data_IF_464284764526
#
_entry.id   IF_464284764526
#
_cell.length_a   1.000
_cell.length_b   1.000
_cell.length_c   1.000
_cell.angle_alpha   90.00
_cell.angle_beta   90.00
_cell.angle_gamma   90.00
#
_symmetry.space_group_name_H-M   'P 1'
#
loop_
_entity.id
_entity.type
_entity.pdbx_description
1 polymer ?
#
# COMPACT_ATOMS: atom_id res chain seq x y z
N UNK A 1 16.24 -12.67 0.42
CA UNK A 1 14.93 -12.06 1.19
C UNK A 1 13.65 -12.04 1.14
N UNK A 2 12.55 -13.00 1.19
CA UNK A 2 11.72 -13.21 0.47
C UNK A 2 10.86 -11.88 1.30
N UNK A 3 10.49 -11.38 0.08
CA UNK A 3 9.17 -9.72 0.32
C UNK A 3 8.09 -10.88 0.64
N UNK A 4 7.61 -10.87 1.98
CA UNK A 4 6.07 -10.74 2.20
C UNK A 4 5.74 -9.69 2.55
N UNK A 5 4.13 -10.03 1.42
CA UNK A 5 3.26 -8.48 1.32
C UNK A 5 2.41 -8.93 2.51
N UNK A 6 2.35 -7.49 3.11
CA UNK A 6 1.26 -7.86 4.51
C UNK A 6 -0.04 -7.71 4.08
N UNK A 7 -1.38 -8.46 3.99
CA UNK A 7 -2.25 -8.55 3.57
C UNK A 7 -3.42 -7.98 4.67
N UNK A 8 -3.06 -7.29 5.67
CA UNK A 8 -4.07 -7.00 6.65
C UNK A 8 -5.18 -5.70 6.74
N UNK A 9 -5.28 -5.92 5.11
CA UNK A 9 -6.35 -4.57 5.00
C UNK A 9 -7.50 -4.72 5.10
N UNK A 10 -8.22 -5.58 5.25
CA UNK A 10 -9.92 -6.53 5.73
C UNK A 10 -10.11 -5.77 6.88
N UNK A 11 -9.44 -4.93 7.73
CA UNK A 11 -10.19 -4.36 8.56
C UNK A 11 -10.66 -3.12 8.58
N UNK A 12 -10.08 -2.33 7.81
CA UNK A 12 -10.12 -0.75 8.12
C UNK A 12 -10.98 -0.52 6.92
N UNK A 13 -12.48 -0.96 6.83
CA UNK A 13 -13.58 -0.87 5.62
C UNK A 13 -14.48 -0.14 6.98
N UNK A 14 -14.74 -1.66 7.73
CA UNK A 14 -15.56 -1.65 8.77
C UNK A 14 -15.32 -0.19 9.83
N UNK A 15 -13.91 -0.14 10.01
CA UNK A 15 -13.19 0.65 10.79
C UNK A 15 -13.84 2.45 10.49
N UNK A 16 -13.87 2.75 9.28
CA UNK A 16 -14.54 3.72 8.75
C UNK A 16 -15.57 4.12 8.44
N UNK A 17 -16.61 3.06 8.64
CA UNK A 17 -18.04 3.22 8.62
C UNK A 17 -18.30 3.42 9.72
N UNK A 18 -17.56 2.56 11.14
CA UNK A 18 -17.58 2.89 12.64
C UNK A 18 -17.39 4.29 13.18
N UNK A 19 -16.14 4.56 12.28
CA UNK A 19 -15.67 6.29 12.39
C UNK A 19 -16.70 7.14 12.27
N UNK A 20 -17.32 7.12 11.57
CA UNK A 20 -17.83 7.85 10.91
C UNK A 20 -19.50 8.10 11.65
N UNK A 21 -19.71 7.15 12.14
CA UNK A 21 -21.09 7.04 13.05
C UNK A 21 -20.95 7.10 14.25
N UNK A 22 -19.73 7.56 14.89
CA UNK A 22 -19.51 7.95 16.07
C UNK A 22 -18.27 9.06 16.46
N UNK A 23 -18.45 9.54 15.07
CA UNK A 23 -17.14 11.10 15.04
C UNK A 23 -17.95 11.89 16.05
N UNK A 24 -19.19 12.10 16.11
CA UNK A 24 -20.00 12.72 17.00
C UNK A 24 -20.44 13.04 18.01
N UNK A 25 -19.90 11.44 18.46
CA UNK A 25 -20.56 10.71 19.74
C UNK A 25 -19.64 10.35 21.09
N UNK A 26 -18.52 9.76 20.13
CA UNK A 26 -17.21 9.02 21.05
C UNK A 26 -16.39 10.00 21.23
N UNK A 27 -15.32 9.99 22.28
CA UNK A 27 -14.18 10.98 22.52
C UNK A 27 -13.28 11.20 21.16
N UNK A 28 -13.42 12.21 20.93
CA UNK A 28 -12.71 12.79 19.72
C UNK A 28 -10.60 12.27 19.80
N UNK A 29 -10.18 12.32 20.87
CA UNK A 29 -9.02 11.90 21.45
C UNK A 29 -8.33 10.24 21.02
N UNK A 30 -9.85 9.30 21.19
CA UNK A 30 -9.63 8.10 20.52
C UNK A 30 -9.26 8.04 19.26
N UNK A 31 -10.21 8.90 18.67
CA UNK A 31 -10.08 8.44 17.24
C UNK A 31 -9.30 8.89 16.75
N UNK A 32 -8.49 10.04 16.87
CA UNK A 32 -7.34 10.82 16.53
C UNK A 32 -6.12 9.89 16.79
N UNK A 33 -5.90 9.31 17.99
CA UNK A 33 -4.89 8.11 17.88
C UNK A 33 -5.35 7.20 16.89
N UNK A 34 -6.64 6.43 16.74
CA UNK A 34 -6.74 5.70 15.77
C UNK A 34 -6.28 5.82 14.75
N UNK A 35 -6.61 7.07 13.86
CA UNK A 35 -6.31 7.05 12.49
C UNK A 35 -4.93 7.24 12.53
N UNK A 36 -4.13 7.89 13.58
CA UNK A 36 -2.70 8.47 13.58
C UNK A 36 -1.89 6.88 13.66
N UNK A 37 -2.50 5.87 14.50
CA UNK A 37 -1.98 4.41 14.40
C UNK A 37 -1.94 4.04 12.96
N UNK A 38 -2.75 3.87 12.35
CA UNK A 38 -3.18 3.75 10.62
C UNK A 38 -2.29 4.41 10.01
N UNK A 39 -2.45 5.61 10.12
CA UNK A 39 -1.24 6.57 9.22
C UNK A 39 -0.02 6.03 9.37
N UNK A 40 0.54 5.62 10.63
CA UNK A 40 1.48 5.49 10.86
C UNK A 40 2.29 4.08 10.41
N UNK A 41 0.93 2.83 10.55
CA UNK A 41 1.41 1.81 9.52
C UNK A 41 1.77 1.58 8.07
N UNK A 42 0.53 2.30 7.61
CA UNK A 42 0.61 2.72 6.59
C UNK A 42 1.58 3.78 5.92
N UNK A 43 2.27 4.50 6.12
CA UNK A 43 3.48 4.97 6.25
C UNK A 43 4.54 4.37 6.29
N UNK A 44 4.80 3.27 6.80
CA UNK A 44 5.97 2.72 7.06
C UNK A 44 5.85 1.69 5.67
N UNK A 45 4.56 0.98 5.81
CA UNK A 45 4.47 0.04 4.30
C UNK A 45 5.03 1.16 3.52
N UNK A 46 4.57 2.73 2.98
CA UNK A 46 5.25 3.05 1.98
C UNK A 46 6.56 3.12 1.97
N UNK A 47 7.19 3.77 2.91
CA UNK A 47 8.68 3.56 3.07
C UNK A 47 9.24 2.20 2.57
N UNK A 48 9.15 1.41 3.35
CA UNK A 48 9.51 -0.14 2.69
C UNK A 48 9.44 -0.74 1.24
N UNK A 49 8.19 -0.49 1.22
CA UNK A 49 7.90 -0.44 -0.40
C UNK A 49 9.00 0.23 -1.73
N UNK A 50 9.06 1.81 -0.83
CA UNK A 50 10.09 2.83 -1.78
C UNK A 50 11.42 2.24 -2.27
N UNK A 51 11.74 1.76 -0.75
CA UNK A 51 13.02 0.95 -0.24
C UNK A 51 13.42 0.13 -1.25
N UNK A 52 11.90 -1.15 -1.31
CA UNK A 52 12.47 -2.37 -1.97
C UNK A 52 12.40 -1.82 -3.73
N UNK A 53 11.43 -0.97 -4.00
CA UNK A 53 11.45 -0.97 -5.31
C UNK A 53 13.20 0.06 -5.84
N UNK A 54 13.81 0.62 -4.65
CA UNK A 54 15.25 1.03 -5.15
C UNK A 54 16.12 0.04 -4.88
N UNK A 55 15.69 -0.99 -4.52
CA UNK A 55 16.98 -1.80 -4.14
C UNK A 55 16.66 -3.40 -5.67
N UNK A 56 15.38 -3.23 -5.95
CA UNK A 56 15.37 -3.90 -7.43
C UNK A 56 15.84 -3.36 -9.09
N UNK A 57 16.25 -2.11 -8.53
CA UNK A 57 16.87 -1.13 -9.71
C UNK A 57 18.73 -1.92 -10.00
N UNK A 58 19.12 -2.37 -8.59
CA UNK A 58 20.58 -2.93 -8.66
C UNK A 58 20.51 -4.34 -8.91
N UNK A 59 19.15 -4.81 -8.80
CA UNK A 59 19.25 -6.78 -8.84
C UNK A 59 19.37 -6.79 -10.42
N UNK A 60 19.93 -8.43 -10.15
CA UNK A 60 20.23 -9.61 -11.71
C UNK A 60 19.84 -10.05 -11.63
N UNK A 61 19.13 -10.63 -10.32
CA UNK A 61 17.72 -11.84 -10.50
C UNK A 61 16.36 -11.58 -9.93
N UNK A 62 15.59 -12.10 -9.94
CA UNK A 62 14.40 -11.98 -9.73
C UNK A 62 14.31 -12.54 -8.26
N UNK A 63 13.79 -11.84 -7.29
CA UNK A 63 14.04 -11.81 -5.31
C UNK A 63 12.51 -12.80 -5.23
N UNK A 64 12.41 -13.29 -5.84
CA UNK A 64 10.64 -14.20 -5.39
C UNK A 64 10.91 -15.17 -6.27
N UNK A 65 10.27 -16.15 -5.63
CA UNK A 65 10.19 -17.59 -6.09
C UNK A 65 9.44 -17.83 -7.31
N UNK A 66 8.24 -17.56 -7.29
CA UNK A 66 6.72 -17.69 -7.89
C UNK A 66 6.34 -15.86 -8.20
N UNK A 67 6.51 -15.62 -9.58
CA UNK A 67 6.50 -14.29 -10.20
C UNK A 67 5.15 -14.10 -10.49
N UNK A 68 4.46 -15.36 -10.61
CA UNK A 68 2.91 -15.41 -11.21
C UNK A 68 2.60 -14.88 -9.95
N UNK A 69 2.42 -15.58 -8.46
CA UNK A 69 1.89 -15.43 -7.36
C UNK A 69 2.11 -13.92 -6.68
N UNK A 70 3.42 -13.69 -6.95
CA UNK A 70 3.64 -12.11 -6.57
C UNK A 70 3.03 -10.90 -6.94
N UNK A 71 2.85 -11.35 -8.55
CA UNK A 71 2.02 -10.46 -9.56
C UNK A 71 0.38 -10.47 -8.76
N UNK A 72 -0.01 -11.01 -8.86
CA UNK A 72 -1.74 -11.96 -8.47
C UNK A 72 -1.87 -10.97 -6.65
N UNK A 73 -0.99 -11.32 -5.53
CA UNK A 73 -1.18 -10.90 -5.00
C UNK A 73 -0.72 -9.24 -4.52
N UNK A 74 0.02 -8.59 -5.23
CA UNK A 74 0.78 -7.40 -5.75
C UNK A 74 -0.73 -6.20 -6.34
N UNK A 75 -1.61 -7.21 -7.34
CA UNK A 75 -2.57 -6.73 -7.91
C UNK A 75 -3.79 -6.52 -6.79
N UNK A 76 -3.92 -7.51 -6.05
CA UNK A 76 -4.82 -7.67 -5.03
C UNK A 76 -5.08 -6.78 -4.30
N UNK A 77 -3.61 -6.22 -3.33
CA UNK A 77 -3.53 -5.24 -3.02
C UNK A 77 -3.91 -4.05 -3.03
N UNK A 78 -3.24 -3.82 -4.63
CA UNK A 78 -3.72 -2.34 -5.07
C UNK A 78 -5.08 -1.98 -5.21
N UNK A 79 -6.02 -3.14 -5.47
CA UNK A 79 -7.26 -3.35 -5.46
C UNK A 79 -8.07 -3.37 -3.91
N UNK A 80 -7.26 -3.73 -2.99
CA UNK A 80 -7.77 -3.38 -1.24
C UNK A 80 -7.51 -1.62 -1.31
N UNK A 81 -5.78 -1.25 -1.70
CA UNK A 81 -5.66 0.40 -1.18
C UNK A 81 -6.75 0.95 -2.09
N UNK A 82 -7.62 1.09 -3.31
CA UNK A 82 -8.28 1.63 -4.04
C UNK A 82 -9.34 1.64 -3.85
N UNK A 83 -9.89 0.17 -2.94
CA UNK A 83 -11.46 0.62 -2.31
C UNK A 83 -11.24 1.19 -1.19
N UNK A 84 -10.06 0.77 -0.06
CA UNK A 84 -9.67 2.05 0.74
C UNK A 84 -9.80 3.68 0.83
N UNK A 85 -8.87 3.58 -0.36
CA UNK A 85 -9.20 5.08 -1.34
C UNK A 85 -10.87 5.90 -1.33
N UNK A 86 -11.07 4.78 -1.86
CA UNK A 86 -12.62 5.42 -2.36
C UNK A 86 -13.31 5.58 -1.32
N UNK A 87 -13.26 4.80 -0.15
CA UNK A 87 -13.97 5.05 1.06
C UNK A 87 -13.38 6.10 1.50
N UNK A 88 -12.43 6.57 1.61
CA UNK A 88 -11.63 7.73 2.56
C UNK A 88 -12.09 8.88 1.80
N UNK A 89 -12.14 8.98 0.61
CA UNK A 89 -12.47 10.11 -0.31
C UNK A 89 -13.93 10.74 -0.02
N UNK A 90 -14.66 9.95 0.49
CA UNK A 90 -15.94 10.21 1.10
C UNK A 90 -16.24 11.25 1.96
N UNK A 91 -15.22 11.17 2.90
CA UNK A 91 -14.89 11.69 4.29
C UNK A 91 -14.06 12.58 4.62
N UNK A 92 -12.94 12.46 3.53
CA UNK A 92 -11.62 13.06 3.54
C UNK A 92 -12.44 14.60 3.91
N UNK A 93 -13.43 15.52 3.52
CA UNK A 93 -13.44 16.99 4.21
C UNK A 93 -14.25 16.64 4.75
N UNK A 94 -14.64 16.05 5.71
CA UNK A 94 -15.27 15.56 7.18
C UNK A 94 -14.56 16.65 8.58
N UNK A 95 -12.80 15.73 8.24
CA UNK A 95 -11.99 16.24 9.60
C UNK A 95 -10.49 16.26 8.93
N UNK A 96 -9.43 16.82 9.09
CA UNK A 96 -8.47 17.07 8.72
C UNK A 96 -7.49 15.41 8.53
N UNK A 97 -7.79 14.62 9.76
CA UNK A 97 -7.21 13.38 10.37
C UNK A 97 -7.71 12.36 8.85
N UNK A 98 -9.11 12.54 8.22
CA UNK A 98 -9.06 12.17 6.83
C UNK A 98 -8.98 12.40 6.11
N UNK A 99 -8.39 13.67 5.75
CA UNK A 99 -7.46 14.16 5.34
C UNK A 99 -5.95 13.74 4.90
N UNK A 100 -5.36 13.30 5.65
CA UNK A 100 -4.17 13.01 5.81
C UNK A 100 -3.90 11.77 5.65
N UNK A 101 -5.33 10.95 6.35
CA UNK A 101 -5.25 9.43 5.87
C UNK A 101 -5.28 9.42 4.23
N UNK A 102 -6.03 10.21 3.55
CA UNK A 102 -6.31 9.84 2.27
C UNK A 102 -5.10 10.43 1.61
N UNK A 103 -4.21 11.13 1.80
CA UNK A 103 -2.69 11.54 1.54
C UNK A 103 -2.09 10.61 1.60
N UNK A 104 -1.81 9.66 2.96
CA UNK A 104 -1.07 8.50 3.07
C UNK A 104 -1.66 7.65 2.19
N UNK A 105 -2.94 6.87 2.32
CA UNK A 105 -3.40 6.24 1.21
C UNK A 105 -2.82 6.38 -0.43
N UNK A 106 -2.83 7.72 -1.34
CA UNK A 106 -2.60 8.02 -2.30
C UNK A 106 -1.07 7.65 -2.40
N UNK A 107 -0.07 8.14 -1.55
CA UNK A 107 1.18 7.46 -1.53
C UNK A 107 0.98 6.03 -1.69
N UNK A 108 0.37 5.02 -0.60
CA UNK A 108 0.57 3.88 -0.51
C UNK A 108 0.74 2.97 -2.07
N UNK A 109 -0.62 3.91 -3.14
CA UNK A 109 -1.27 3.25 -3.86
C UNK A 109 -0.08 3.74 -4.99
N UNK A 110 0.66 4.54 -4.47
CA UNK A 110 1.81 4.60 -6.19
C UNK A 110 2.68 4.10 -5.33
N UNK A 111 3.27 3.92 -4.31
CA UNK A 111 4.46 2.83 -3.88
C UNK A 111 4.07 1.64 -4.39
N UNK A 112 2.80 0.51 -4.39
CA UNK A 112 2.79 -0.02 -4.85
C UNK A 112 2.55 -0.11 -6.72
N UNK A 113 2.45 0.74 -6.81
CA UNK A 113 2.26 0.39 -8.33
C UNK A 113 3.78 0.57 -9.12
N UNK A 114 4.78 1.39 -8.61
CA UNK A 114 5.91 1.91 -8.82
C UNK A 114 6.64 0.80 -8.41
N UNK A 115 6.78 -0.33 -7.10
CA UNK A 115 7.33 -1.15 -6.78
C UNK A 115 7.01 -2.48 -7.52
N UNK A 116 5.81 -2.84 -8.20
CA UNK A 116 5.10 -3.44 -9.10
C UNK A 116 6.01 -3.35 -10.90
N UNK A 117 6.02 -2.07 -11.21
CA UNK A 117 6.54 -1.79 -12.21
C UNK A 117 7.80 -2.30 -12.37
N UNK A 118 8.81 -1.43 -10.90
CA UNK A 118 10.14 -2.04 -11.38
C UNK A 118 10.63 -3.62 -11.17
N UNK A 119 9.40 -4.12 -10.13
CA UNK A 119 9.75 -5.76 -10.68
C UNK A 119 9.46 -6.08 -12.16
N UNK A 120 8.71 -5.73 -12.94
CA UNK A 120 8.21 -6.07 -14.25
C UNK A 120 9.85 -5.19 -15.17
N UNK A 121 10.39 -4.41 -15.09
CA UNK A 121 11.22 -3.89 -15.60
C UNK A 121 12.89 -5.18 -15.55
N UNK A 122 12.59 -5.27 -13.80
CA UNK A 122 13.42 -6.65 -13.26
C UNK A 122 13.68 -7.83 -14.64
N UNK A 123 12.25 -7.94 -14.53
CA UNK A 123 11.92 -9.15 -15.52
C UNK A 123 12.37 -9.27 -16.87
N UNK A 124 12.30 -7.74 -17.61
CA UNK A 124 12.45 -7.50 -18.52
C UNK A 124 14.47 -7.57 -18.59
N UNK A 125 14.67 -6.61 -18.31
CA UNK A 125 16.00 -7.04 -18.07
C UNK A 125 16.92 -8.28 -18.13
N UNK A 126 16.10 -8.87 -17.35
CA UNK A 126 16.50 -10.29 -17.05
C UNK A 126 16.70 -11.16 -18.19
N UNK A 127 15.51 -11.29 -18.75
CA UNK A 127 15.04 -11.95 -20.05
C UNK A 127 16.04 -11.09 -21.20
N UNK A 128 15.93 -10.13 -21.87
CA UNK A 128 16.87 -9.80 -22.50
C UNK A 128 18.33 -10.41 -22.38
N UNK A 129 18.89 -9.77 -21.24
CA UNK A 129 20.48 -10.78 -21.36
C UNK A 129 20.46 -12.05 -21.45
N UNK A 130 19.63 -13.18 -21.12
CA UNK A 130 19.30 -14.31 -21.71
C UNK A 130 19.30 -14.16 -23.06
N UNK A 131 18.20 -13.52 -23.99
CA UNK A 131 18.53 -13.85 -25.49
C UNK A 131 19.87 -13.38 -25.94
N UNK A 132 20.80 -12.81 -25.33
CA UNK A 132 22.08 -11.85 -25.89
C UNK A 132 22.94 -12.59 -25.73
N UNK A 133 23.24 -13.59 -24.76
CA UNK A 133 24.23 -14.84 -24.33
C UNK A 133 24.44 -16.14 -24.92
#
# INVERSE_FOLDING_TARGET
>A
MTVRMNNNFINYSDFLSISLETLETAPRKLFEKMIQMINSTLHQQVVELEKQALQIDVMTVIPVHDLEEYYDVTLDAIEDVKLFKKSISQIEKKDILFSKLNNTVNSLHEAYVNHMDRMGQLEIRILSKEKSA
#
